data_IF_307562349296
#
_entry.id   IF_307562349296
#
_cell.length_a   1.000
_cell.length_b   1.000
_cell.length_c   1.000
_cell.angle_alpha   90.00
_cell.angle_beta   90.00
_cell.angle_gamma   90.00
#
_symmetry.space_group_name_H-M   'P 1'
#
loop_
_entity.id
_entity.type
_entity.pdbx_description
1 polymer ?
#
# COMPACT_ATOMS: atom_id res chain seq x y z
N UNK A 1 18.97 -30.55 5.75
CA UNK A 1 19.00 -28.90 5.42
C UNK A 1 17.96 -28.43 5.25
N UNK A 2 16.60 -29.18 5.20
CA UNK A 2 15.49 -28.29 4.74
C UNK A 2 14.79 -28.00 5.80
N UNK A 3 15.11 -28.16 7.23
CA UNK A 3 13.59 -27.93 8.01
C UNK A 3 14.45 -26.71 9.18
N UNK A 4 15.81 -26.21 8.64
CA UNK A 4 16.76 -25.06 9.49
C UNK A 4 15.77 -23.78 8.84
N UNK A 5 16.30 -24.20 7.44
CA UNK A 5 15.65 -23.06 6.17
C UNK A 5 14.54 -22.44 6.45
N UNK A 6 13.41 -23.28 6.57
CA UNK A 6 12.22 -23.13 6.89
C UNK A 6 12.28 -21.82 7.81
N UNK A 7 13.16 -22.13 9.25
CA UNK A 7 12.39 -21.94 10.44
C UNK A 7 13.67 -20.40 10.77
N UNK A 8 14.48 -20.19 10.25
CA UNK A 8 15.78 -19.11 9.83
C UNK A 8 14.78 -18.35 9.06
N UNK A 9 13.92 -18.45 8.08
CA UNK A 9 12.88 -17.55 6.57
C UNK A 9 12.03 -17.36 7.52
N UNK A 10 11.19 -18.18 8.80
CA UNK A 10 10.37 -17.09 9.46
C UNK A 10 10.74 -16.42 10.72
N UNK A 11 11.94 -16.27 11.00
CA UNK A 11 12.63 -15.48 12.52
C UNK A 11 13.08 -14.31 11.18
N UNK A 12 13.73 -14.24 10.27
CA UNK A 12 13.91 -13.46 9.35
C UNK A 12 12.58 -12.79 8.93
N UNK A 13 11.59 -13.51 8.52
CA UNK A 13 10.60 -12.41 8.17
C UNK A 13 9.28 -12.10 9.41
N UNK A 14 9.75 -12.45 10.77
CA UNK A 14 9.23 -11.81 12.03
C UNK A 14 10.08 -10.05 11.89
N UNK A 15 11.24 -10.48 11.92
CA UNK A 15 12.28 -9.59 12.16
C UNK A 15 12.23 -8.17 11.23
N UNK A 16 11.62 -8.41 9.74
CA UNK A 16 11.33 -7.88 8.91
C UNK A 16 10.25 -6.77 8.91
N UNK A 17 8.91 -7.83 9.46
CA UNK A 17 8.00 -7.28 9.88
C UNK A 17 7.47 -6.27 10.86
N UNK A 18 8.77 -6.50 11.92
CA UNK A 18 8.55 -5.85 12.95
C UNK A 18 9.42 -4.51 12.77
N UNK A 19 10.52 -4.79 11.92
CA UNK A 19 11.26 -3.43 11.46
C UNK A 19 10.58 -2.55 10.87
N UNK A 20 9.41 -2.77 9.68
CA UNK A 20 8.56 -2.09 9.13
C UNK A 20 7.12 -1.58 10.04
N UNK A 21 7.23 -2.30 11.38
CA UNK A 21 5.95 -1.86 11.57
C UNK A 21 5.37 -0.49 11.34
N UNK A 22 6.29 0.61 12.08
CA UNK A 22 6.40 2.08 12.25
C UNK A 22 5.74 2.13 10.70
N UNK A 23 6.82 2.04 9.39
CA UNK A 23 6.41 2.82 8.27
C UNK A 23 4.98 2.05 7.63
N UNK A 24 4.75 0.20 7.78
CA UNK A 24 3.24 0.26 7.64
C UNK A 24 2.03 1.11 8.30
N UNK A 25 2.63 0.97 9.52
CA UNK A 25 1.28 1.95 10.31
C UNK A 25 0.95 3.32 9.85
N UNK A 26 2.21 3.78 9.24
CA UNK A 26 2.46 5.28 8.87
C UNK A 26 1.71 5.78 7.70
N UNK A 27 2.28 4.60 6.85
CA UNK A 27 1.54 4.65 5.40
C UNK A 27 0.12 4.32 5.61
N UNK A 28 -0.41 3.09 6.20
CA UNK A 28 -1.85 2.86 6.57
C UNK A 28 -2.18 3.73 7.17
N UNK A 29 -2.22 4.53 7.50
CA UNK A 29 -2.64 5.53 8.58
C UNK A 29 -2.88 7.14 7.50
N UNK A 30 -1.97 7.23 6.84
CA UNK A 30 -1.91 8.73 5.83
C UNK A 30 -3.05 8.40 4.46
N UNK A 31 -2.75 6.53 4.04
CA UNK A 31 -4.17 6.08 3.15
C UNK A 31 -5.15 6.16 3.71
N UNK A 32 -5.26 5.74 4.89
CA UNK A 32 -6.73 5.80 5.39
C UNK A 32 -7.59 7.47 5.16
N UNK A 33 -6.77 7.97 6.05
CA UNK A 33 -6.81 9.68 5.98
C UNK A 33 -7.18 10.03 4.50
N UNK A 34 -6.66 9.95 3.40
CA UNK A 34 -7.07 10.48 2.28
C UNK A 34 -8.20 9.66 1.48
N UNK A 35 -8.86 8.39 2.20
CA UNK A 35 -9.58 7.62 1.41
C UNK A 35 -10.95 7.71 2.76
N UNK A 36 -10.76 8.13 3.65
CA UNK A 36 -11.52 8.86 4.54
C UNK A 36 -13.04 9.19 4.03
N UNK A 37 -13.92 9.19 4.17
CA UNK A 37 -15.18 9.33 3.88
C UNK A 37 -15.56 9.72 2.52
N UNK A 38 -14.59 8.88 1.46
CA UNK A 38 -15.06 8.55 0.05
C UNK A 38 -15.28 7.39 0.20
N UNK A 39 -16.67 7.24 -0.59
CA UNK A 39 -17.69 5.95 -0.94
C UNK A 39 -16.99 5.32 -2.01
N UNK A 40 -16.28 6.05 -2.79
CA UNK A 40 -15.48 5.17 -4.20
C UNK A 40 -14.14 5.51 -4.20
N UNK A 41 -13.14 5.28 -5.19
CA UNK A 41 -11.92 5.35 -5.82
C UNK A 41 -12.46 6.43 -6.73
N UNK A 42 -12.44 7.49 -6.63
CA UNK A 42 -12.63 8.53 -7.83
C UNK A 42 -11.40 9.67 -7.94
N UNK A 43 -11.30 10.57 -9.22
CA UNK A 43 -10.10 11.05 -9.59
C UNK A 43 -9.69 11.74 -8.37
N UNK A 44 -10.31 12.46 -7.32
CA UNK A 44 -10.03 13.35 -6.53
C UNK A 44 -8.89 12.50 -5.32
N UNK A 45 -9.54 11.32 -4.85
CA UNK A 45 -8.59 9.66 -4.41
C UNK A 45 -7.35 9.80 -4.99
N UNK A 46 -7.58 9.39 -6.18
CA UNK A 46 -6.04 9.03 -6.76
C UNK A 46 -5.05 10.39 -6.75
N UNK A 47 -5.80 11.66 -6.81
CA UNK A 47 -4.51 12.89 -6.97
C UNK A 47 -4.01 12.60 -5.38
N UNK A 48 -4.96 13.01 -4.32
CA UNK A 48 -4.42 12.71 -2.94
C UNK A 48 -3.45 11.75 -2.60
N UNK A 49 -3.64 10.55 -2.87
CA UNK A 49 -3.01 8.89 -3.17
C UNK A 49 -1.50 9.37 -3.88
N UNK A 50 -1.25 10.16 -4.89
CA UNK A 50 -0.21 10.56 -5.90
C UNK A 50 0.77 11.24 -5.13
N UNK A 51 0.09 12.48 -4.30
CA UNK A 51 0.75 13.50 -3.77
C UNK A 51 1.18 12.62 -2.07
N UNK A 52 0.46 11.50 -1.48
CA UNK A 52 1.42 10.77 -0.35
C UNK A 52 2.47 10.06 -0.76
N UNK A 53 1.67 9.19 -2.04
CA UNK A 53 3.63 8.40 -2.19
C UNK A 53 4.60 9.23 -3.02
N UNK A 54 4.43 10.39 -3.52
CA UNK A 54 5.70 11.07 -4.12
C UNK A 54 6.27 11.52 -2.76
N UNK A 55 5.42 12.60 -1.21
CA UNK A 55 6.03 12.81 -0.59
C UNK A 55 7.07 11.47 0.44
N UNK A 56 6.54 10.02 0.36
CA UNK A 56 6.45 9.14 1.20
C UNK A 56 8.34 8.06 0.15
N UNK A 57 9.01 9.25 -0.32
CA UNK A 57 10.17 8.78 -0.96
C UNK A 57 9.95 7.29 -2.07
N UNK A 58 8.47 7.15 -2.98
CA UNK A 58 8.80 6.17 -3.15
C UNK A 58 8.99 6.63 -4.62
N UNK A 59 8.78 7.78 -5.35
CA UNK A 59 9.16 8.84 -6.74
C UNK A 59 8.40 8.62 -7.23
N UNK A 60 8.75 9.53 -8.66
CA UNK A 60 7.18 9.27 -9.89
C UNK A 60 6.64 8.44 -10.29
N UNK A 61 7.87 7.75 -11.02
CA UNK A 61 7.67 6.56 -11.85
C UNK A 61 6.96 5.43 -11.18
N UNK A 62 7.28 5.28 -9.93
CA UNK A 62 6.47 4.22 -9.28
C UNK A 62 5.72 4.72 -8.58
N UNK A 63 5.17 5.67 -8.28
CA UNK A 63 4.25 6.54 -8.00
C UNK A 63 2.76 6.27 -9.33
N UNK A 64 3.35 6.67 -10.26
CA UNK A 64 2.10 6.70 -11.78
C UNK A 64 2.14 4.81 -12.02
N UNK A 65 2.80 4.00 -11.56
CA UNK A 65 2.56 2.35 -11.95
C UNK A 65 1.49 2.01 -10.97
N UNK A 66 1.55 2.88 -9.78
CA UNK A 66 1.10 1.87 -8.47
C UNK A 66 -0.33 2.51 -8.71
N UNK A 67 -0.48 3.71 -8.88
CA UNK A 67 -2.08 5.14 -9.42
C UNK A 67 -2.61 3.87 -10.51
N UNK A 68 -2.21 3.34 -11.45
CA UNK A 68 -2.52 2.86 -12.72
C UNK A 68 -3.07 1.27 -12.45
N UNK A 69 -2.30 0.49 -11.53
CA UNK A 69 -3.00 -1.01 -11.25
C UNK A 69 -3.69 -0.73 -10.18
N UNK A 70 -4.22 0.45 -9.51
CA UNK A 70 -5.32 0.92 -8.93
C UNK A 70 -6.37 1.14 -9.61
N UNK A 71 -6.13 2.23 -10.34
CA UNK A 71 -7.69 2.85 -11.46
C UNK A 71 -7.70 1.29 -11.80
N UNK A 72 -6.94 0.24 -12.58
CA UNK A 72 -7.18 -0.62 -13.23
C UNK A 72 -8.09 -1.60 -12.29
N UNK A 73 -7.19 -1.74 -11.04
CA UNK A 73 -8.26 -2.57 -9.99
C UNK A 73 -9.67 -2.29 -10.05
N UNK A 74 -9.92 -0.65 -9.59
CA UNK A 74 -11.35 0.12 -9.52
C UNK A 74 -11.94 -0.30 -10.60
N UNK A 75 -11.43 0.08 -11.87
CA UNK A 75 -12.44 -0.36 -13.33
C UNK A 75 -12.53 -1.76 -12.98
N UNK A 76 -11.77 -2.74 -12.73
CA UNK A 76 -12.05 -3.96 -12.93
C UNK A 76 -13.37 -4.47 -12.03
N UNK A 77 -13.38 -3.71 -10.14
CA UNK A 77 -14.14 -4.45 -9.30
C UNK A 77 -15.10 -3.52 -9.23
N UNK A 78 -15.29 -2.31 -9.71
CA UNK A 78 -16.89 -1.51 -10.18
C UNK A 78 -17.26 -0.75 -8.67
N UNK A 79 -17.13 -1.72 -7.41
CA UNK A 79 -17.88 -1.62 -6.41
C UNK A 79 -16.98 -2.27 -5.19
N UNK A 80 -16.17 -2.44 -4.52
CA UNK A 80 -16.07 -2.97 -3.39
C UNK A 80 -16.61 -3.20 -2.40
N UNK A 81 -17.96 -3.49 -2.10
CA UNK A 81 -19.10 -3.18 -0.92
C UNK A 81 -19.53 -4.52 -1.20
N UNK A 82 -18.31 -4.82 0.41
CA UNK A 82 -18.90 -5.99 1.51
C UNK A 82 -17.77 -5.09 2.54
#
# INVERSE_FOLDING_TARGET
>A
MGFFDLFSKKEKKETLDNGLQNTKTSVFSKIAHAVAGKSKVDDDVLDDLEDVLITSDVGVNTTLDVIRNIEARVARDKYVGT
#
